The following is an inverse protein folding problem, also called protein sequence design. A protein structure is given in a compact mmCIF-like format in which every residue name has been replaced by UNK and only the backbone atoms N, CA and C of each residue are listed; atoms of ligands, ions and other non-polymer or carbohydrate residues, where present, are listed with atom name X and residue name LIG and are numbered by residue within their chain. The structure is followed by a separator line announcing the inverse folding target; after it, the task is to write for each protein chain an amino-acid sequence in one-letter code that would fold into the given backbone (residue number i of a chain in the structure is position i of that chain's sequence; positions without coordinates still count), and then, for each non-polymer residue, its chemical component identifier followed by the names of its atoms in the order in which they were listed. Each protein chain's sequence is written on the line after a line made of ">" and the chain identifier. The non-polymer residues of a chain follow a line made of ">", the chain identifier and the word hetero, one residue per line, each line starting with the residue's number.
data_IF_058632074169
#
_entry.id   IF_058632074169
#
_cell.length_a   1.000
_cell.length_b   1.000
_cell.length_c   1.000
_cell.angle_alpha   90.00
_cell.angle_beta   90.00
_cell.angle_gamma   90.00
#
_symmetry.space_group_name_H-M   'P 1'
#
loop_
_entity.id
_entity.type
_entity.pdbx_description
1 polymer ?
#
# COMPACT_ATOMS: atom_id res chain seq x y z
N UNK A 1 -14.85 -7.08 -16.14
CA UNK A 1 -13.03 -6.10 -15.46
C UNK A 1 -13.54 -5.74 -14.55
N UNK A 2 -13.76 -5.74 -13.17
CA UNK A 2 -13.68 -4.78 -11.71
C UNK A 2 -12.61 -4.06 -11.96
N UNK A 3 -12.39 -2.85 -11.04
CA UNK A 3 -11.19 -2.09 -10.33
C UNK A 3 -11.70 -1.79 -9.22
N UNK A 4 -10.41 -2.01 -8.30
CA UNK A 4 -10.81 -1.69 -6.72
C UNK A 4 -9.85 -0.77 -6.58
N UNK A 5 -9.85 0.23 -6.24
CA UNK A 5 -9.29 1.22 -5.81
C UNK A 5 -8.58 1.33 -4.52
N UNK A 6 -7.74 0.78 -4.23
CA UNK A 6 -6.75 0.25 -2.48
C UNK A 6 -6.02 0.99 -2.26
N UNK A 7 -6.19 2.40 -2.22
CA UNK A 7 -5.43 4.17 -1.69
C UNK A 7 -6.21 4.91 -0.61
N UNK A 8 -5.58 4.85 -0.10
CA UNK A 8 -6.07 6.05 1.05
C UNK A 8 -5.95 7.65 0.56
N UNK A 9 -6.96 8.11 0.78
CA UNK A 9 -6.88 9.63 0.46
C UNK A 9 -5.93 10.39 1.19
N UNK A 10 -4.96 11.37 0.42
CA UNK A 10 -4.24 11.73 0.82
C UNK A 10 -4.78 13.43 1.55
N UNK A 11 -5.18 13.71 2.84
CA UNK A 11 -5.67 14.58 3.39
C UNK A 11 -5.09 15.33 4.70
N UNK A 12 -5.01 16.53 5.07
CA UNK A 12 -4.24 16.68 6.24
C UNK A 12 -5.08 15.83 7.86
N UNK A 13 -6.10 15.77 7.91
CA UNK A 13 -7.18 14.73 8.55
C UNK A 13 -6.39 13.40 8.71
N UNK A 14 -5.27 12.94 7.27
CA UNK A 14 -4.49 11.43 7.23
C UNK A 14 -3.74 11.05 8.73
N UNK A 15 -4.22 9.90 8.91
CA UNK A 15 -3.46 9.86 10.20
C UNK A 15 -1.92 9.70 10.06
N UNK A 16 -0.60 10.27 10.39
CA UNK A 16 0.22 9.67 9.98
C UNK A 16 1.32 8.72 10.80
N UNK A 17 2.00 7.94 10.63
CA UNK A 17 3.23 7.74 12.40
C UNK A 17 3.73 7.98 13.35
N UNK A 18 4.26 7.80 14.08
CA UNK A 18 4.49 8.76 14.75
C UNK A 18 5.80 9.05 15.01
N UNK A 19 6.12 10.46 14.61
CA UNK A 19 7.07 10.87 14.36
C UNK A 19 7.70 11.37 13.59
N UNK A 20 6.46 10.88 11.81
CA UNK A 20 6.48 11.07 11.16
C UNK A 20 5.75 13.11 10.58
N UNK A 21 6.39 13.92 9.72
CA UNK A 21 6.12 15.32 9.26
C UNK A 21 4.27 15.22 9.06
N UNK A 22 3.21 15.99 9.43
CA UNK A 22 2.14 15.68 8.76
C UNK A 22 2.08 16.09 7.48
N UNK A 23 0.98 15.89 6.98
CA UNK A 23 0.43 16.07 5.46
C UNK A 23 0.22 17.57 5.68
N UNK A 24 0.55 18.45 4.69
CA UNK A 24 -0.32 19.64 4.34
C UNK A 24 -0.30 20.00 2.80
N UNK A 25 -1.45 20.47 2.56
CA UNK A 25 -1.95 21.26 1.04
C UNK A 25 -2.16 22.41 1.43
N UNK A 26 -1.38 23.43 0.83
CA UNK A 26 -1.68 24.85 0.83
C UNK A 26 -1.81 25.06 -0.81
N UNK A 27 -2.66 26.14 -0.93
CA UNK A 27 -3.27 26.52 -1.98
C UNK A 27 -2.07 27.64 -2.47
N UNK A 28 -1.29 27.49 -3.67
CA UNK A 28 0.01 28.54 -4.13
C UNK A 28 -1.07 29.69 -4.57
N UNK A 29 -1.92 29.24 -5.48
CA UNK A 29 -2.96 29.76 -6.55
C UNK A 29 -3.68 29.56 -6.24
N UNK A 30 -5.04 30.25 -6.59
CA UNK A 30 -6.45 29.96 -6.84
C UNK A 30 -7.36 30.86 -7.45
N UNK A 31 -8.04 30.20 -8.66
CA UNK A 31 -9.28 30.81 -9.55
C UNK A 31 -10.08 31.72 -8.32
N UNK A 32 -10.60 31.49 -7.27
CA UNK A 32 -11.45 31.68 -6.08
C UNK A 32 -10.77 33.46 -6.12
N UNK A 33 -9.24 33.42 -6.18
CA UNK A 33 -8.60 34.67 -6.14
C UNK A 33 -8.05 35.46 -7.12
N UNK A 34 -8.39 35.07 -8.18
CA UNK A 34 -8.59 35.88 -9.57
C UNK A 34 -7.30 34.92 -9.96
N UNK A 35 -6.69 34.31 -9.84
CA UNK A 35 -5.28 33.82 -10.69
C UNK A 35 -5.86 32.92 -11.87
N UNK A 36 -4.92 33.19 -12.55
CA UNK A 36 -5.29 32.12 -14.09
C UNK A 36 -5.34 30.29 -13.43
N UNK A 37 -5.15 29.86 -12.06
CA UNK A 37 -5.20 28.34 -12.54
C UNK A 37 -5.50 28.39 -11.27
N UNK A 38 -5.87 27.09 -10.25
CA UNK A 38 -5.43 26.40 -9.01
C UNK A 38 -4.33 25.57 -8.95
N UNK A 39 -3.24 25.83 -8.10
CA UNK A 39 -2.27 25.57 -7.97
C UNK A 39 -1.70 25.51 -6.53
N UNK A 40 -1.49 23.72 -5.97
CA UNK A 40 -1.36 23.56 -4.77
C UNK A 40 0.40 22.90 -4.81
N UNK A 41 0.73 23.43 -3.52
CA UNK A 41 2.20 22.59 -2.65
C UNK A 41 1.32 21.59 -1.71
N UNK A 42 2.69 20.58 -1.97
CA UNK A 42 2.04 19.34 -0.61
C UNK A 42 3.40 18.76 0.08
N UNK A 43 3.28 19.20 0.70
CA UNK A 43 4.47 18.57 2.64
C UNK A 43 3.80 17.17 2.72
N UNK A 44 4.89 16.68 2.86
CA UNK A 44 4.47 15.08 3.59
C UNK A 44 5.67 14.16 3.83
N UNK A 45 5.89 13.09 4.20
CA UNK A 45 6.84 12.17 4.57
C UNK A 45 6.53 11.50 3.22
N UNK A 46 7.71 10.67 2.47
CA UNK A 46 8.13 9.97 1.71
C UNK A 46 7.29 8.53 1.93
N UNK A 47 7.18 8.62 3.33
CA UNK A 47 5.39 7.64 3.69
C UNK A 47 4.63 7.51 4.53
N UNK A 48 3.71 8.33 3.90
CA UNK A 48 2.51 8.96 4.19
C UNK A 48 1.33 8.23 3.08
N UNK A 49 0.40 7.71 3.71
CA UNK A 49 -0.61 7.36 3.19
C UNK A 49 -0.16 5.49 2.75
N UNK A 50 -0.71 5.72 1.52
CA UNK A 50 -0.20 4.28 0.87
C UNK A 50 1.26 4.59 0.20
N UNK A 51 1.93 3.86 0.13
CA UNK A 51 2.98 4.23 -0.06
C UNK A 51 3.83 2.83 -0.11
N UNK A 52 5.05 2.91 -0.60
CA UNK A 52 6.05 1.68 -1.11
C UNK A 52 7.67 1.80 -0.63
N UNK A 53 7.66 1.19 0.41
CA UNK A 53 9.14 1.42 1.10
C UNK A 53 10.41 0.29 0.23
N UNK A 54 11.36 0.83 -0.43
CA UNK A 54 12.56 0.19 -0.95
C UNK A 54 12.98 0.05 0.08
N UNK A 55 14.20 -1.22 -0.29
CA UNK A 55 15.25 -1.62 0.62
C UNK A 55 16.34 -0.16 1.14
N UNK A 56 16.29 0.57 0.54
CA UNK A 56 17.11 2.10 0.65
C UNK A 56 16.28 2.84 2.19
N UNK A 57 15.10 2.61 2.48
CA UNK A 57 14.67 2.70 3.55
C UNK A 57 15.70 2.33 5.06
N UNK A 58 15.70 1.19 5.23
CA UNK A 58 16.28 0.56 6.24
C UNK A 58 17.77 0.14 5.77
N UNK A 59 18.67 0.79 4.82
CA UNK A 59 19.94 0.74 4.12
C UNK A 59 20.22 1.94 2.55
N UNK A 60 21.15 2.53 3.37
CA UNK A 60 21.75 3.30 2.62
C UNK A 60 22.19 2.89 1.68
N UNK A 61 22.77 2.16 1.36
CA UNK A 61 23.31 1.39 0.24
C UNK A 61 22.09 0.06 -0.92
N UNK A 62 21.18 -0.03 -0.38
CA UNK A 62 19.88 -0.82 -0.78
C UNK A 62 18.91 0.14 -2.07
N UNK A 63 18.70 -0.36 -2.93
CA UNK A 63 17.76 0.11 -4.11
C UNK A 63 16.70 1.13 -3.79
N UNK A 64 16.66 2.23 -4.43
CA UNK A 64 15.65 3.11 -3.88
C UNK A 64 14.56 3.05 -4.95
N UNK A 65 13.50 3.81 -4.44
CA UNK A 65 12.15 3.98 -4.82
C UNK A 65 11.94 3.63 -6.58
N UNK A 66 13.23 4.42 -6.81
CA UNK A 66 13.16 5.14 -8.74
C UNK A 66 13.68 3.86 -9.45
N UNK A 67 14.22 3.21 -8.38
CA UNK A 67 15.06 1.68 -9.26
C UNK A 67 14.03 0.44 -8.97
N UNK A 68 13.49 0.37 -8.65
CA UNK A 68 12.26 -0.83 -7.94
C UNK A 68 11.87 -1.36 -9.51
N UNK A 69 12.57 -2.10 -9.74
CA UNK A 69 11.75 -3.32 -11.08
C UNK A 69 10.42 -2.98 -11.33
N UNK A 70 9.68 -2.40 -12.47
CA UNK A 70 8.15 -2.07 -12.48
C UNK A 70 7.61 -3.79 -12.34
N UNK A 71 7.94 -4.74 -12.69
CA UNK A 71 7.77 -6.27 -12.81
C UNK A 71 7.47 -6.60 -10.91
N UNK A 72 8.23 -5.93 -9.91
CA UNK A 72 7.57 -5.97 -8.67
C UNK A 72 6.06 -5.40 -8.51
N UNK A 73 5.97 -4.65 -8.97
CA UNK A 73 5.08 -3.34 -8.54
C UNK A 73 3.55 -3.65 -9.31
N UNK A 74 3.47 -4.83 -10.79
CA UNK A 74 2.51 -4.63 -11.57
C UNK A 74 2.72 -6.42 -11.64
N UNK A 75 1.68 -6.55 -11.55
CA UNK A 75 1.12 -8.55 -11.82
C UNK A 75 0.44 -9.29 -10.81
N UNK A 76 0.58 -10.40 -10.93
CA UNK A 76 -0.73 -11.17 -9.83
C UNK A 76 -0.16 -11.08 -8.58
N UNK A 77 -1.23 -10.68 -7.70
CA UNK A 77 -0.98 -10.94 -5.91
C UNK A 77 -2.33 -11.56 -5.49
N UNK A 78 -2.36 -11.97 -4.36
CA UNK A 78 -2.78 -13.24 -3.94
C UNK A 78 -3.67 -11.52 -2.57
N UNK A 79 -4.58 -11.39 -2.83
CA UNK A 79 -5.19 -10.68 -1.24
C UNK A 79 -5.99 -11.72 -0.47
N UNK A 80 -5.55 -12.15 0.77
CA UNK A 80 -5.81 -12.76 2.13
C UNK A 80 -6.05 -12.08 2.98
N UNK A 81 -7.18 -13.05 3.95
CA UNK A 81 -7.65 -12.22 5.17
C UNK A 81 -7.04 -12.73 6.02
N UNK A 82 -6.63 -11.90 7.22
CA UNK A 82 -5.84 -12.89 8.64
C UNK A 82 -6.58 -11.60 9.43
N UNK A 83 -7.39 -12.20 10.07
CA UNK A 83 -8.33 -11.45 11.23
C UNK A 83 -8.29 -12.06 12.30
N UNK A 84 -8.62 -11.36 13.19
CA UNK A 84 -8.64 -11.98 14.66
C UNK A 84 -7.39 -11.81 15.69
N UNK A 85 -6.07 -11.21 14.90
CA UNK A 85 -4.98 -11.25 15.45
C UNK A 85 -4.33 -10.52 15.43
N UNK A 86 -2.98 -9.75 16.45
CA UNK A 86 -2.60 -8.36 15.91
C UNK A 86 -1.05 -8.60 15.52
N UNK A 87 -0.53 -9.73 16.02
CA UNK A 87 0.67 -11.06 15.40
C UNK A 87 0.55 -11.87 14.30
N UNK A 88 0.99 -11.39 13.54
CA UNK A 88 0.58 -12.50 11.94
C UNK A 88 2.16 -13.01 12.01
N UNK A 89 2.55 -14.31 12.39
CA UNK A 89 3.70 -15.32 12.71
C UNK A 89 3.33 -16.20 11.62
N UNK A 90 4.24 -17.25 11.56
CA UNK A 90 4.40 -18.49 10.43
C UNK A 90 2.72 -19.52 10.57
N UNK A 91 2.29 -19.21 12.10
CA UNK A 91 1.09 -19.86 12.06
C UNK A 91 0.48 -19.34 11.41
N UNK A 92 0.00 -18.05 10.83
CA UNK A 92 -1.24 -17.80 10.35
C UNK A 92 -0.98 -17.62 8.97
N UNK A 93 0.44 -17.59 8.38
CA UNK A 93 0.57 -17.36 7.06
C UNK A 93 0.96 -18.62 6.58
N UNK A 94 1.08 -19.88 7.24
CA UNK A 94 0.61 -21.66 6.63
C UNK A 94 -0.40 -21.45 6.55
N UNK A 95 -1.75 -20.93 7.01
CA UNK A 95 -3.03 -21.06 6.74
C UNK A 95 -3.70 -20.46 5.53
N UNK A 96 -2.61 -19.86 4.68
CA UNK A 96 -2.95 -18.98 3.90
C UNK A 96 -2.73 -19.71 1.47
N UNK A 97 -3.68 -19.42 1.47
CA UNK A 97 -3.56 -20.73 0.32
C UNK A 97 -2.59 -19.95 -1.04
N UNK A 98 -1.21 -20.23 -0.24
CA UNK A 98 0.04 -19.69 -1.22
C UNK A 98 0.31 -20.49 -2.33
N UNK A 99 0.18 -20.51 -3.61
CA UNK A 99 0.71 -21.22 -4.49
C UNK A 99 1.80 -20.64 -5.57
N UNK A 100 2.66 -20.21 -5.01
CA UNK A 100 3.83 -19.13 -5.63
C UNK A 100 3.50 -17.87 -5.99
N UNK A 101 2.79 -17.71 -5.57
CA UNK A 101 2.38 -15.74 -5.50
C UNK A 101 3.84 -14.94 -5.42
N UNK A 102 4.26 -14.09 -5.76
CA UNK A 102 5.22 -12.94 -5.65
C UNK A 102 4.94 -12.05 -4.84
N UNK A 103 3.70 -11.64 -4.80
CA UNK A 103 3.15 -10.59 -3.98
C UNK A 103 1.75 -10.78 -3.04
N UNK A 104 1.78 -10.30 -1.89
CA UNK A 104 1.10 -11.03 -0.66
C UNK A 104 0.23 -9.57 0.09
N UNK A 105 -1.15 -9.30 -0.50
CA UNK A 105 -1.88 -8.80 0.21
C UNK A 105 -2.65 -8.92 1.56
N UNK A 106 -2.29 -8.46 2.91
CA UNK A 106 -2.49 -8.87 4.05
C UNK A 106 -3.69 -8.00 4.06
N UNK A 107 -5.03 -8.36 4.04
CA UNK A 107 -6.24 -7.67 4.81
C UNK A 107 -6.31 -8.18 5.84
N UNK A 108 -6.38 -7.40 7.11
CA UNK A 108 -6.58 -7.42 8.42
C UNK A 108 -8.15 -6.91 9.00
N UNK A 109 -7.66 -6.42 10.36
CA UNK A 109 -8.86 -5.79 11.28
C UNK A 109 -8.19 -4.49 10.80
N UNK A 110 -7.27 -3.80 10.46
CA UNK A 110 -6.43 -2.52 10.53
C UNK A 110 -7.23 -1.92 9.26
N UNK A 111 -7.68 -2.38 8.69
CA UNK A 111 -8.64 -1.29 7.35
C UNK A 111 -9.70 -0.69 7.97
N UNK A 112 -10.36 -0.89 9.24
CA UNK A 112 -11.10 -0.59 10.38
C UNK A 112 -10.64 1.34 10.76
N UNK A 113 -9.35 1.15 10.85
CA UNK A 113 -8.50 2.09 11.89
C UNK A 113 -8.41 3.26 10.64
N UNK A 114 -8.71 3.23 8.98
CA UNK A 114 -8.65 4.24 8.61
C UNK A 114 -10.07 5.48 9.18
N UNK A 115 -10.99 4.59 9.60
CA UNK A 115 -12.60 5.40 10.43
C UNK A 115 -11.44 6.21 11.20
N UNK A 116 -10.45 6.15 12.09
CA UNK A 116 -10.33 6.79 13.15
C UNK A 116 -9.63 8.18 12.91
N UNK A 117 -9.92 9.84 13.46
CA UNK A 117 -9.33 10.76 13.36
C UNK A 117 -7.98 10.70 13.80
N UNK A 118 -7.18 9.86 14.59
CA UNK A 118 -6.07 9.56 14.94
C UNK A 118 -5.44 7.89 14.58
N UNK A 119 -4.12 8.01 14.48
CA UNK A 119 -2.92 7.20 14.88
C UNK A 119 -3.74 5.98 15.62
N UNK A 120 -3.73 5.16 15.28
CA UNK A 120 -3.64 3.82 16.48
C UNK A 120 -3.18 2.96 16.79
N UNK A 121 -1.97 2.68 17.76
CA UNK A 121 -1.06 2.16 17.90
C UNK A 121 -1.06 0.31 18.03
N UNK A 122 -2.94 0.34 18.00
CA UNK A 122 -3.09 -1.12 18.09
C UNK A 122 -3.54 -1.89 16.89
N UNK A 123 -2.96 -1.99 16.51
CA UNK A 123 -3.03 -2.82 14.92
C UNK A 123 -2.69 -3.99 14.76
N UNK A 124 -3.08 -4.65 13.79
CA UNK A 124 -2.04 -6.24 13.25
C UNK A 124 -1.25 -5.77 12.37
N UNK A 125 0.28 -6.65 12.68
CA UNK A 125 1.35 -6.76 12.04
C UNK A 125 2.25 -7.75 11.81
N UNK A 126 3.33 -7.44 10.95
CA UNK A 126 4.36 -9.15 11.10
C UNK A 126 5.30 -9.44 11.76
N UNK A 127 5.08 -10.20 12.96
CA UNK A 127 6.16 -11.14 13.18
C UNK A 127 7.61 -11.28 12.97
N UNK A 128 8.72 -11.50 13.68
CA UNK A 128 9.66 -12.04 12.95
C UNK A 128 9.90 -13.44 12.15
N UNK A 129 9.18 -14.14 13.04
CA UNK A 129 9.20 -15.84 11.99
C UNK A 129 8.05 -15.79 10.78
N UNK A 130 7.11 -14.44 11.09
CA UNK A 130 6.58 -14.46 9.82
C UNK A 130 6.91 -13.76 8.96
N UNK A 131 7.61 -12.40 8.90
CA UNK A 131 8.62 -12.30 7.81
C UNK A 131 9.71 -13.27 7.02
N UNK A 132 10.37 -13.94 8.09
CA UNK A 132 10.79 -15.72 7.94
C UNK A 132 10.12 -16.00 6.87
N UNK A 133 9.21 -16.19 7.12
CA UNK A 133 8.50 -17.27 5.84
C UNK A 133 7.78 -16.31 5.23
N UNK A 134 8.07 -15.43 5.06
CA UNK A 134 7.44 -14.65 3.48
C UNK A 134 8.90 -14.90 2.77
N UNK A 135 10.18 -14.58 3.51
CA UNK A 135 10.99 -14.83 2.28
C UNK A 135 11.23 -16.14 1.91
N UNK A 136 11.35 -17.44 2.75
CA UNK A 136 11.34 -18.16 2.38
C UNK A 136 10.56 -18.95 1.34
N UNK A 137 9.16 -18.43 1.14
CA UNK A 137 8.21 -18.86 0.33
C UNK A 137 7.98 -18.31 -0.80
N UNK A 138 9.00 -17.17 -0.93
CA UNK A 138 9.53 -16.32 -2.02
C UNK A 138 8.61 -15.22 -2.63
N UNK A 139 8.00 -14.75 -1.88
CA UNK A 139 7.36 -13.04 -2.07
C UNK A 139 8.46 -12.35 -1.80
N UNK A 140 7.92 -11.54 -3.59
CA UNK A 140 8.53 -10.49 -2.91
C UNK A 140 8.10 -8.77 -3.00
N UNK A 141 6.90 -8.87 -2.76
CA UNK A 141 5.91 -7.70 -2.26
C UNK A 141 5.29 -8.28 -1.24
N UNK A 142 5.45 -7.49 -0.06
CA UNK A 142 4.06 -7.68 0.80
C UNK A 142 3.29 -6.84 1.14
N UNK A 143 2.13 -6.21 0.97
CA UNK A 143 1.27 -5.06 1.66
C UNK A 143 0.27 -5.06 2.80
N UNK A 144 0.41 -4.44 3.60
CA UNK A 144 -0.83 -4.58 4.53
C UNK A 144 -1.77 -3.01 4.75
N UNK A 145 -3.13 -3.44 5.43
CA UNK A 145 -3.91 -2.31 5.48
C UNK A 145 -3.87 -1.27 6.54
N UNK A 146 -2.82 -1.22 7.10
CA UNK A 146 -2.20 0.09 7.71
C UNK A 146 -0.97 0.64 7.67
N UNK A 147 -0.23 1.53 8.55
CA UNK A 147 0.67 2.68 8.07
C UNK A 147 1.97 1.90 9.05
N UNK A 148 2.37 0.69 9.48
CA UNK A 148 3.43 -0.07 9.32
C UNK A 148 2.90 -1.82 9.62
N UNK A 149 4.29 -2.72 8.64
CA UNK A 149 3.77 -3.87 8.36
C UNK A 149 4.52 -4.19 10.22
N UNK A 150 5.45 -3.67 10.85
CA UNK A 150 5.64 -3.60 12.35
C UNK A 150 5.39 -3.17 13.57
N UNK A 151 5.30 -3.65 14.39
CA UNK A 151 4.59 -2.97 15.99
C UNK A 151 5.01 -1.85 15.90
N UNK A 152 4.26 -0.94 16.74
CA UNK A 152 4.68 0.28 16.98
C UNK A 152 6.21 0.35 17.94
N UNK A 153 5.92 -0.58 18.78
CA UNK A 153 7.60 -0.18 19.47
C UNK A 153 8.49 -1.86 19.56
N UNK A 154 8.42 -1.66 17.40
CA UNK A 154 9.43 -2.63 17.23
C UNK A 154 10.85 -1.46 16.97
N UNK A 155 11.63 -2.34 16.45
CA UNK A 155 13.44 -1.77 16.53
C UNK A 155 13.72 -1.63 15.32
N UNK A 156 12.43 -2.45 14.32
CA UNK A 156 12.97 -2.27 13.02
C UNK A 156 13.23 -3.33 12.14
N UNK A 157 13.34 -4.23 12.94
CA UNK A 157 13.89 -5.63 12.55
C UNK A 157 13.00 -6.55 11.55
N UNK A 158 12.02 -6.45 11.50
CA UNK A 158 11.09 -6.62 10.24
C UNK A 158 10.67 -6.14 8.80
N UNK A 159 11.25 -4.78 8.99
CA UNK A 159 11.48 -4.07 8.01
C UNK A 159 12.93 -4.01 6.91
N UNK A 160 13.86 -4.52 8.42
CA UNK A 160 15.43 -5.18 7.77
C UNK A 160 15.22 -5.96 7.10
N UNK A 161 14.67 -6.79 8.28
CA UNK A 161 14.80 -8.22 7.39
C UNK A 161 14.15 -8.66 5.78
N UNK A 162 12.90 -8.31 5.75
CA UNK A 162 12.26 -8.24 4.51
C UNK A 162 13.00 -7.31 3.59
N UNK A 163 13.66 -5.77 3.63
CA UNK A 163 13.94 -5.16 2.42
C UNK A 163 15.65 -5.55 2.45
N UNK A 164 16.61 -6.13 3.52
CA UNK A 164 17.57 -7.08 2.86
C UNK A 164 17.15 -8.13 2.04
N UNK A 165 16.16 -8.72 2.10
CA UNK A 165 15.91 -9.69 1.73
C UNK A 165 15.65 -9.55 0.33
N UNK A 166 15.59 -8.51 -0.03
CA UNK A 166 14.82 -7.77 -1.55
C UNK A 166 13.73 -8.08 -1.74
N UNK A 167 12.41 -8.03 -0.45
CA UNK A 167 11.40 -7.79 -0.27
C UNK A 167 11.11 -6.51 -0.87
N UNK A 168 10.00 -6.16 -1.04
CA UNK A 168 9.57 -4.34 -1.07
C UNK A 168 7.96 -4.38 -0.64
N UNK A 169 7.99 -3.67 0.33
CA UNK A 169 6.77 -3.52 1.39
C UNK A 169 5.80 -2.01 0.68
N UNK A 170 4.47 -2.50 0.78
CA UNK A 170 3.46 -1.29 0.38
C UNK A 170 2.87 -1.52 1.80
N UNK A 171 2.85 0.35 2.58
CA UNK A 171 2.19 0.03 3.55
C UNK A 171 0.63 0.90 2.94
N UNK A 172 0.00 1.11 3.93
CA UNK A 172 -1.41 2.35 3.79
C UNK A 172 -2.68 1.61 3.01
N UNK A 173 -2.70 0.64 2.92
CA UNK A 173 -3.67 0.23 2.04
C UNK A 173 -5.08 -0.01 2.43
N UNK A 174 -6.05 0.60 2.26
CA UNK A 174 -7.57 0.00 2.10
C UNK A 174 -8.46 -0.93 1.38
N UNK A 175 -8.56 -2.02 2.45
CA UNK A 175 -8.78 -3.33 1.87
C UNK A 175 -10.42 -3.33 1.83
N UNK A 176 -10.80 -2.41 3.31
CA UNK A 176 -12.26 -2.61 2.90
C UNK A 176 -13.36 -2.68 1.59
N UNK A 177 -14.13 -3.72 1.96
CA UNK A 177 -15.16 -4.06 0.92
C UNK A 177 -14.70 -5.00 -0.44
N UNK A 178 -13.03 -5.26 -0.54
CA UNK A 178 -12.69 -6.21 -1.35
C UNK A 178 -12.10 -7.74 -0.88
N UNK A 179 -12.84 -8.43 -1.48
CA UNK A 179 -13.02 -9.92 -1.42
C UNK A 179 -11.73 -10.30 -0.93
N UNK A 180 -11.28 -11.48 -0.30
CA UNK A 180 -9.75 -12.37 0.05
C UNK A 180 -9.88 -12.84 -1.85
N UNK A 181 -8.72 -13.26 -2.30
CA UNK A 181 -8.86 -14.00 -3.80
C UNK A 181 -7.55 -13.43 -4.62
N UNK A 182 -7.86 -14.06 -5.65
CA UNK A 182 -6.51 -13.38 -6.62
C UNK A 182 -6.64 -12.24 -7.37
N UNK A 183 -5.90 -11.25 -7.85
CA UNK A 183 -6.22 -9.81 -8.14
C UNK A 183 -4.84 -9.92 -9.03
N UNK A 184 -4.88 -8.92 -10.06
CA UNK A 184 -3.71 -8.13 -10.45
C UNK A 184 -3.37 -6.78 -9.79
N UNK A 185 -2.08 -6.41 -9.28
CA UNK A 185 -2.14 -5.51 -8.72
C UNK A 185 -0.93 -4.54 -9.22
N UNK A 186 -1.62 -3.48 -9.26
CA UNK A 186 -1.03 -2.56 -10.34
C UNK A 186 -0.36 -1.09 -8.57
N UNK A 187 0.68 -1.18 -8.59
CA UNK A 187 1.04 -0.45 -7.76
C UNK A 187 2.35 0.43 -7.77
N UNK A 188 2.18 2.39 -8.45
CA UNK A 188 3.31 2.77 -8.82
C UNK A 188 3.33 3.81 -8.02
N UNK A 189 4.70 3.91 -7.15
CA UNK A 189 4.94 5.22 -6.59
C UNK A 189 5.44 6.28 -7.51
N UNK A 190 5.36 7.23 -6.84
CA UNK A 190 6.21 8.50 -7.22
C UNK A 190 7.53 8.35 -7.42
N UNK A 191 8.41 8.46 -9.01
CA UNK A 191 9.55 8.41 -9.45
C UNK A 191 10.52 9.37 -8.34
N UNK A 192 10.80 9.10 -7.25
CA UNK A 192 11.32 10.05 -6.78
C UNK A 192 12.97 9.94 -6.56
N UNK A 193 13.79 10.08 -7.40
CA UNK A 193 15.20 10.06 -7.57
C UNK A 193 16.18 9.78 -6.14
N UNK A 194 16.51 8.28 -5.92
CA UNK A 194 17.23 8.12 -4.63
C UNK A 194 16.29 8.23 -3.71
N UNK A 195 15.27 7.97 -3.39
CA UNK A 195 13.96 7.62 -2.73
C UNK A 195 13.71 6.69 -1.88
N UNK A 196 13.76 6.97 -0.41
CA UNK A 196 13.96 6.06 0.47
C UNK A 196 12.42 5.63 0.46
N UNK A 197 11.36 6.05 0.24
CA UNK A 197 10.23 5.67 -0.28
C UNK A 197 9.50 6.34 -1.03
N UNK A 198 7.84 6.60 -1.31
CA UNK A 198 7.11 7.03 -1.99
C UNK A 198 5.48 7.08 -2.04
N UNK A 199 4.49 7.85 -2.09
CA UNK A 199 3.37 7.51 -2.32
C UNK A 199 2.82 6.67 -3.36
N UNK A 200 2.17 5.89 -3.51
CA UNK A 200 1.95 5.00 -4.97
C UNK A 200 0.45 5.12 -4.59
N UNK A 201 -0.03 5.33 -6.14
CA UNK A 201 -1.80 4.61 -6.21
C UNK A 201 -1.51 3.47 -6.58
N UNK A 202 -2.47 2.64 -5.39
CA UNK A 202 -2.43 1.56 -5.32
C UNK A 202 -3.91 0.72 -5.92
N UNK A 203 -4.04 -0.48 -7.42
CA UNK A 203 -4.94 -0.42 -7.37
C UNK A 203 -5.15 -2.28 -7.49
N UNK A 204 -6.20 -2.53 -7.57
CA UNK A 204 -6.38 -4.40 -7.65
C UNK A 204 -7.35 -4.60 -9.02
N UNK A 205 -7.35 -5.32 -9.81
CA UNK A 205 -7.66 -5.65 -10.90
C UNK A 205 -8.16 -7.08 -10.91
N UNK A 206 -9.78 -7.24 -10.58
CA UNK A 206 -10.22 -8.59 -10.96
C UNK A 206 -9.71 -9.35 -12.58
N UNK A 207 -9.54 -10.76 -12.12
CA UNK A 207 -9.24 -11.49 -13.47
C UNK A 207 -10.36 -11.94 -14.28
N UNK A 208 -11.95 -11.90 -14.06
CA UNK A 208 -12.75 -12.04 -14.27
C UNK A 208 -13.10 -11.92 -15.63
N UNK A 209 -12.46 -12.84 -16.75
CA UNK A 209 -12.72 -13.03 -17.59
C UNK A 209 -14.54 -12.44 -17.89
N UNK A 210 -14.85 -11.20 -18.70
CA UNK A 210 -16.34 -10.94 -18.54
C UNK A 210 -16.88 -11.90 -19.41
N UNK A 211 -17.90 -12.54 -18.72
CA UNK A 211 -19.05 -13.42 -19.44
C UNK A 211 -19.47 -12.85 -20.43
N UNK A 212 -19.06 -13.62 -21.89
CA UNK A 212 -19.93 -13.16 -23.02
C UNK A 212 -20.72 -12.69 -23.07
N UNK A 213 -20.99 -11.36 -22.96
CA UNK A 213 -22.33 -10.01 -23.04
C UNK A 213 -22.33 -9.00 -22.05
N UNK A 214 -21.02 -8.53 -21.60
CA UNK A 214 -21.54 -7.12 -21.32
C UNK A 214 -20.68 -6.43 -22.35
N UNK A 215 -21.63 -5.57 -23.13
CA UNK A 215 -21.87 -4.85 -23.73
C UNK A 215 -21.09 -3.80 -23.38
N UNK A 216 -19.88 -3.11 -23.73
CA UNK A 216 -18.99 -1.84 -23.73
C UNK A 216 -19.98 -1.07 -24.63
N UNK A 217 -20.66 -0.02 -23.59
CA UNK A 217 -21.56 1.01 -23.64
C UNK A 217 -20.72 2.30 -23.61
N UNK A 218 -20.09 2.90 -24.78
CA UNK A 218 -19.07 3.86 -24.87
C UNK A 218 -19.65 4.94 -24.50
N UNK A 219 -21.11 5.07 -24.24
CA UNK A 219 -21.17 6.64 -24.15
C UNK A 219 -21.60 6.87 -22.48
N UNK A 220 -21.77 5.64 -21.20
CA UNK A 220 -21.61 6.24 -20.00
C UNK A 220 -20.33 6.59 -19.54
N UNK A 221 -19.52 7.08 -20.42
CA UNK A 221 -18.09 7.68 -19.23
C UNK A 221 -18.29 9.30 -19.64
N UNK A 222 -19.59 9.84 -19.20
CA UNK A 222 -19.49 11.39 -18.75
C UNK A 222 -19.29 11.87 -17.28
N UNK A 223 -17.98 12.33 -17.55
CA UNK A 223 -17.35 13.00 -16.26
C UNK A 223 -18.65 13.87 -16.09
N UNK A 224 -19.29 13.99 -14.61
CA UNK A 224 -19.85 14.83 -14.01
C UNK A 224 -19.54 16.41 -14.08
N UNK A 225 -20.47 17.22 -15.14
CA UNK A 225 -19.90 18.05 -14.90
C UNK A 225 -20.46 18.61 -13.97
N UNK A 226 -19.86 19.41 -12.83
CA UNK A 226 -20.60 20.06 -11.76
C UNK A 226 -20.74 21.30 -12.21
#
# INVERSE_FOLDING_TARGET
>A
MKIYDITVDLSEELPVFPGDPPLRIEPVTALARGDAANVSRITMSTHSGTHLDPPRHFNDNGLSVDQLPLSLLVGNALLAEVKGTKAIGRTELEQLPLKGEERLLLKTDNSRLWDLPRFSGDYSHLTPDGACYLVETGIKLVGIDYLSVERLDGDGEVHRFLLDNGLVILEGLNLNGVAAGSYELICLPLKIRGGDGAPARAILRSRERPGRGADFDPHTTRWPLA
#
